data_IF_752903901300
#
_entry.id   IF_752903901300
#
_cell.length_a   1.000
_cell.length_b   1.000
_cell.length_c   1.000
_cell.angle_alpha   90.00
_cell.angle_beta   90.00
_cell.angle_gamma   90.00
#
_symmetry.space_group_name_H-M   'P 1'
#
loop_
_entity.id
_entity.type
_entity.pdbx_description
1 polymer ?
#
# COMPACT_ATOMS: atom_id res chain seq x y z
N UNK A 1 -83.52 -7.72 113.29
CA UNK A 1 -82.54 -7.73 113.56
C UNK A 1 -81.52 -8.45 111.93
N UNK A 2 -80.71 -8.23 111.79
CA UNK A 2 -79.95 -8.16 110.92
C UNK A 2 -79.36 -9.74 110.58
N UNK A 3 -79.35 -9.73 108.72
CA UNK A 3 -77.76 -10.33 108.20
C UNK A 3 -77.85 -9.66 106.89
N UNK A 4 -76.54 -9.14 106.41
CA UNK A 4 -76.16 -8.85 105.36
C UNK A 4 -75.06 -10.08 104.87
N UNK A 5 -74.36 -9.91 103.93
CA UNK A 5 -73.26 -10.33 103.43
C UNK A 5 -73.66 -11.67 102.14
N UNK A 6 -73.91 -11.66 100.76
CA UNK A 6 -73.81 -12.42 100.01
C UNK A 6 -73.08 -11.88 98.56
N UNK A 7 -72.55 -10.45 99.43
CA UNK A 7 -71.88 -9.74 97.60
C UNK A 7 -70.30 -9.62 97.58
N UNK A 8 -69.50 -9.76 98.35
CA UNK A 8 -68.18 -9.96 98.40
C UNK A 8 -67.38 -10.91 97.80
N UNK A 9 -68.16 -11.95 97.93
CA UNK A 9 -67.37 -13.49 97.22
C UNK A 9 -67.77 -13.41 95.76
N UNK A 10 -68.75 -12.99 95.38
CA UNK A 10 -68.78 -13.28 93.64
C UNK A 10 -67.79 -12.24 92.83
N UNK A 11 -67.66 -10.66 93.52
CA UNK A 11 -66.66 -9.74 92.96
C UNK A 11 -65.33 -10.75 92.53
N UNK A 12 -64.94 -11.08 93.63
CA UNK A 12 -63.43 -11.78 93.36
C UNK A 12 -63.37 -13.08 92.58
N UNK A 13 -64.13 -13.56 92.08
CA UNK A 13 -63.83 -14.41 90.73
C UNK A 13 -64.03 -13.85 89.78
N UNK A 14 -64.92 -12.87 89.89
CA UNK A 14 -65.44 -12.12 88.71
C UNK A 14 -64.00 -11.28 87.91
N UNK A 15 -63.48 -10.60 89.02
CA UNK A 15 -61.96 -9.98 88.77
C UNK A 15 -60.86 -11.10 88.62
N UNK A 16 -60.89 -12.10 88.65
CA UNK A 16 -59.56 -13.12 88.18
C UNK A 16 -60.08 -13.62 86.68
N UNK A 17 -61.12 -13.75 86.37
CA UNK A 17 -61.58 -14.39 84.77
C UNK A 17 -61.05 -13.52 84.22
N UNK A 18 -61.32 -11.64 84.24
CA UNK A 18 -61.11 -11.06 83.62
C UNK A 18 -59.79 -10.48 83.25
N UNK A 19 -58.54 -10.61 84.63
CA UNK A 19 -57.56 -10.83 84.11
C UNK A 19 -56.82 -11.68 83.46
N UNK A 20 -57.18 -13.05 83.52
CA UNK A 20 -57.00 -14.19 82.77
C UNK A 20 -57.26 -14.14 81.50
N UNK A 21 -58.22 -13.28 81.05
CA UNK A 21 -58.32 -12.78 79.37
C UNK A 21 -58.20 -11.46 79.18
N UNK A 22 -57.39 -10.88 79.93
CA UNK A 22 -56.57 -9.31 79.11
C UNK A 22 -55.42 -10.18 79.16
N UNK A 23 -54.52 -11.31 80.06
CA UNK A 23 -53.30 -11.78 79.57
C UNK A 23 -53.47 -12.55 78.43
N UNK A 24 -54.58 -13.33 78.07
CA UNK A 24 -54.79 -14.28 76.88
C UNK A 24 -54.38 -13.90 75.75
N UNK A 25 -55.52 -12.21 75.76
CA UNK A 25 -55.63 -11.31 74.41
C UNK A 25 -54.16 -10.84 74.35
N UNK A 26 -53.60 -10.18 75.44
CA UNK A 26 -52.08 -9.84 74.69
C UNK A 26 -51.04 -11.03 74.63
N UNK A 27 -51.08 -11.77 75.23
CA UNK A 27 -51.17 -13.41 73.90
C UNK A 27 -50.70 -13.19 73.00
N UNK A 28 -52.01 -13.19 72.76
CA UNK A 28 -52.54 -13.22 71.28
C UNK A 28 -52.39 -12.52 70.49
N UNK A 29 -51.92 -11.09 71.16
CA UNK A 29 -51.42 -9.65 70.30
C UNK A 29 -49.97 -9.93 70.09
N UNK A 30 -49.22 -10.34 71.17
CA UNK A 30 -47.38 -10.43 70.86
C UNK A 30 -47.61 -11.78 69.76
N UNK A 31 -48.52 -12.54 69.78
CA UNK A 31 -48.19 -13.86 69.04
C UNK A 31 -48.08 -13.62 67.36
N UNK A 32 -49.75 -12.38 67.75
CA UNK A 32 -49.97 -11.81 65.84
C UNK A 32 -48.95 -11.08 65.75
N UNK A 33 -48.09 -10.32 66.47
CA UNK A 33 -47.36 -8.75 66.32
C UNK A 33 -46.30 -9.89 65.63
N UNK A 34 -45.15 -11.28 66.28
CA UNK A 34 -44.30 -11.95 65.99
C UNK A 34 -44.54 -12.50 64.78
N UNK A 35 -45.86 -13.15 64.53
CA UNK A 35 -46.40 -13.61 63.50
C UNK A 35 -45.86 -12.53 61.53
N UNK A 36 -46.15 -11.26 62.04
CA UNK A 36 -46.35 -10.39 60.89
C UNK A 36 -45.11 -9.88 61.15
N UNK A 37 -43.58 -9.99 62.05
CA UNK A 37 -42.92 -9.40 61.65
C UNK A 37 -41.89 -10.38 60.61
N UNK A 38 -42.16 -11.77 60.71
CA UNK A 38 -41.48 -12.64 60.10
C UNK A 38 -41.72 -13.04 58.31
N UNK A 39 -42.73 -11.97 58.06
CA UNK A 39 -43.34 -12.25 56.95
C UNK A 39 -43.28 -11.86 55.68
N UNK A 40 -42.59 -10.90 55.99
CA UNK A 40 -42.41 -9.43 55.25
C UNK A 40 -41.11 -9.85 54.09
N UNK A 41 -40.99 -10.72 53.12
CA UNK A 41 -40.49 -10.98 52.09
C UNK A 41 -40.58 -10.13 50.88
N UNK A 42 -40.21 -8.72 51.01
CA UNK A 42 -40.86 -8.16 49.75
C UNK A 42 -41.51 -8.97 48.33
N UNK A 43 -43.03 -8.94 48.28
CA UNK A 43 -43.64 -9.66 46.76
C UNK A 43 -42.51 -9.04 45.82
N UNK A 44 -41.92 -9.72 45.11
CA UNK A 44 -40.91 -9.55 44.25
C UNK A 44 -39.96 -10.66 43.90
N UNK A 45 -38.84 -11.04 44.92
CA UNK A 45 -38.12 -11.73 45.28
C UNK A 45 -37.98 -13.02 44.19
N UNK A 46 -39.11 -13.84 44.08
CA UNK A 46 -39.01 -15.01 42.71
C UNK A 46 -39.33 -14.06 41.89
N UNK A 47 -39.38 -12.84 40.85
CA UNK A 47 -39.55 -12.46 39.64
C UNK A 47 -38.29 -12.37 39.81
N UNK A 48 -37.84 -11.19 40.34
CA UNK A 48 -36.44 -10.96 39.98
C UNK A 48 -35.24 -12.35 40.10
N UNK A 49 -35.26 -13.35 40.90
CA UNK A 49 -34.94 -14.72 40.67
C UNK A 49 -35.15 -15.31 38.72
N UNK A 50 -36.31 -15.27 38.45
CA UNK A 50 -36.89 -15.67 36.96
C UNK A 50 -36.21 -14.74 35.92
N UNK A 51 -36.14 -13.43 36.56
CA UNK A 51 -35.74 -12.53 35.46
C UNK A 51 -34.49 -12.49 35.19
N UNK A 52 -33.27 -12.90 35.94
CA UNK A 52 -32.60 -13.40 36.19
C UNK A 52 -31.85 -14.62 34.84
N UNK A 53 -32.47 -15.41 35.55
CA UNK A 53 -32.57 -17.11 34.48
C UNK A 53 -32.44 -16.20 33.08
N UNK A 54 -34.26 -16.15 32.86
CA UNK A 54 -34.49 -15.48 31.47
C UNK A 54 -32.86 -14.16 31.13
N UNK A 55 -32.75 -13.79 31.74
CA UNK A 55 -31.17 -13.12 31.27
C UNK A 55 -30.39 -13.57 30.92
N UNK A 56 -29.94 -14.67 31.64
CA UNK A 56 -28.63 -15.45 31.21
C UNK A 56 -29.06 -16.57 30.35
N UNK A 57 -30.49 -16.80 30.08
CA UNK A 57 -30.15 -17.61 28.70
C UNK A 57 -30.58 -17.23 27.63
N UNK A 58 -31.22 -15.89 27.81
CA UNK A 58 -30.65 -15.13 26.29
C UNK A 58 -29.78 -14.48 25.95
N UNK A 59 -28.74 -13.93 27.24
CA UNK A 59 -27.28 -13.21 27.03
C UNK A 59 -26.67 -14.72 26.14
N UNK A 60 -27.09 -15.91 26.39
CA UNK A 60 -26.00 -17.10 26.24
C UNK A 60 -26.25 -17.43 24.83
N UNK A 61 -27.76 -17.47 24.80
CA UNK A 61 -27.74 -17.71 23.20
C UNK A 61 -27.93 -16.81 22.36
N UNK A 62 -27.77 -15.04 23.03
CA UNK A 62 -27.32 -14.23 21.44
C UNK A 62 -25.75 -14.25 21.03
N UNK A 63 -25.23 -14.90 22.39
CA UNK A 63 -23.66 -14.93 22.14
C UNK A 63 -23.33 -16.00 21.52
N UNK A 64 -24.09 -17.28 21.36
CA UNK A 64 -24.47 -18.57 19.97
C UNK A 64 -24.68 -18.19 19.68
N UNK A 65 -25.71 -17.28 18.79
CA UNK A 65 -26.06 -17.19 17.65
C UNK A 65 -25.39 -16.42 16.79
N UNK A 66 -24.43 -15.12 17.64
CA UNK A 66 -23.74 -14.03 17.39
C UNK A 66 -22.23 -14.63 16.90
N UNK A 67 -21.97 -15.80 17.81
CA UNK A 67 -20.86 -17.05 17.29
C UNK A 67 -20.93 -17.55 15.70
N UNK A 68 -21.86 -18.16 16.03
CA UNK A 68 -22.38 -18.66 14.62
C UNK A 68 -22.32 -17.84 13.46
N UNK A 69 -23.13 -16.27 13.75
CA UNK A 69 -23.23 -15.88 12.77
C UNK A 69 -21.48 -14.79 12.03
N UNK A 70 -21.18 -14.94 13.36
CA UNK A 70 -19.15 -15.01 13.17
C UNK A 70 -18.55 -16.20 12.47
N UNK A 71 -18.57 -17.21 12.82
CA UNK A 71 -17.62 -18.42 11.98
C UNK A 71 -18.94 -18.82 10.57
N UNK A 72 -20.31 -18.37 10.29
CA UNK A 72 -20.56 -18.36 9.01
C UNK A 72 -20.04 -17.47 8.27
N UNK A 73 -19.98 -16.13 8.93
CA UNK A 73 -19.70 -14.91 8.04
C UNK A 73 -18.05 -15.29 7.78
N UNK A 74 -17.34 -16.24 8.48
CA UNK A 74 -15.69 -16.39 8.17
C UNK A 74 -15.71 -17.45 7.32
N UNK A 75 -16.47 -18.53 7.09
CA UNK A 75 -17.02 -19.37 6.35
C UNK A 75 -17.41 -18.82 5.28
N UNK A 76 -18.04 -18.15 4.73
CA UNK A 76 -18.44 -17.58 3.66
C UNK A 76 -17.31 -15.90 3.34
N UNK A 77 -16.88 -15.87 4.08
CA UNK A 77 -15.54 -14.78 3.47
C UNK A 77 -14.56 -15.33 3.78
N UNK A 78 -14.56 -16.84 3.31
CA UNK A 78 -13.00 -17.27 2.97
C UNK A 78 -13.70 -16.90 0.82
N UNK A 79 -13.39 -15.22 0.71
CA UNK A 79 -12.63 -15.07 -0.36
C UNK A 79 -11.38 -16.31 -0.88
N UNK A 80 -11.48 -16.59 -1.88
CA UNK A 80 -10.91 -17.49 -2.16
C UNK A 80 -9.27 -16.39 -2.86
N UNK A 81 -8.74 -16.00 -2.04
CA UNK A 81 -7.35 -15.95 -2.28
C UNK A 81 -6.86 -16.87 -2.80
N UNK A 82 -6.71 -16.67 -4.23
CA UNK A 82 -6.11 -16.83 -5.14
C UNK A 82 -4.78 -16.70 -4.64
N UNK A 83 -3.88 -17.72 -4.26
CA UNK A 83 -3.27 -17.64 -3.74
C UNK A 83 -2.41 -17.44 -5.18
N UNK A 84 -1.50 -16.02 -5.56
CA UNK A 84 -1.49 -15.69 -6.35
C UNK A 84 0.39 -16.65 -6.24
N UNK A 85 0.54 -17.56 -7.08
CA UNK A 85 1.52 -18.64 -7.06
C UNK A 85 2.51 -17.34 -7.63
N UNK A 86 3.49 -17.44 -6.51
CA UNK A 86 4.51 -15.84 -6.23
C UNK A 86 5.58 -17.01 -7.11
N UNK A 87 6.01 -17.03 -8.35
CA UNK A 87 7.19 -17.67 -9.50
C UNK A 87 8.54 -17.39 -8.40
N UNK A 88 8.73 -17.89 -7.62
CA UNK A 88 10.39 -18.07 -7.28
C UNK A 88 11.69 -16.89 -7.85
N UNK A 89 10.82 -17.59 -9.04
CA UNK A 89 12.55 -16.54 -10.01
C UNK A 89 12.13 -15.28 -9.92
N UNK A 90 10.97 -15.25 -9.85
CA UNK A 90 10.22 -13.39 -9.67
C UNK A 90 10.47 -13.07 -8.70
N UNK A 91 11.01 -13.45 -7.02
CA UNK A 91 11.18 -12.68 -6.32
C UNK A 91 12.29 -11.87 -5.85
N UNK A 92 12.51 -11.10 -4.97
CA UNK A 92 13.31 -10.62 -4.28
C UNK A 92 14.55 -11.13 -4.73
N UNK A 93 14.58 -12.23 -3.68
CA UNK A 93 15.49 -13.40 -3.26
C UNK A 93 16.15 -13.61 -4.62
N UNK A 94 15.51 -13.89 -5.75
CA UNK A 94 16.18 -14.31 -7.15
C UNK A 94 16.96 -13.43 -8.09
N UNK A 95 16.41 -11.93 -7.40
CA UNK A 95 17.13 -10.38 -7.97
C UNK A 95 18.32 -10.53 -7.30
N UNK A 96 18.08 -10.55 -6.07
CA UNK A 96 19.28 -10.25 -5.05
C UNK A 96 20.82 -11.60 -5.22
N UNK A 97 20.21 -12.71 -5.54
CA UNK A 97 20.97 -13.99 -5.90
C UNK A 97 21.38 -13.94 -7.53
N UNK A 98 20.78 -13.87 -7.89
CA UNK A 98 21.44 -13.34 -9.41
C UNK A 98 22.24 -12.25 -9.11
N UNK A 99 22.38 -10.58 -8.23
CA UNK A 99 23.18 -9.49 -8.30
C UNK A 99 24.52 -10.23 -8.06
N UNK A 100 24.32 -10.81 -6.98
CA UNK A 100 25.59 -11.10 -6.12
C UNK A 100 26.40 -12.17 -7.18
N UNK A 101 25.48 -13.18 -8.06
CA UNK A 101 26.46 -14.13 -9.12
C UNK A 101 27.03 -12.44 -10.15
N UNK A 102 26.44 -12.14 -10.63
CA UNK A 102 26.73 -10.79 -11.73
C UNK A 102 28.20 -10.27 -10.67
N UNK A 103 28.10 -9.63 -9.51
CA UNK A 103 29.16 -9.24 -8.88
C UNK A 103 30.62 -10.29 -8.99
N UNK A 104 30.16 -11.35 -8.72
CA UNK A 104 31.37 -12.60 -8.80
C UNK A 104 31.88 -12.57 -10.33
N UNK A 105 30.78 -12.86 -11.15
CA UNK A 105 31.00 -12.47 -12.80
C UNK A 105 32.07 -11.60 -13.04
N UNK A 106 31.71 -10.51 -12.48
CA UNK A 106 32.22 -8.99 -13.46
C UNK A 106 33.72 -9.17 -12.53
N UNK A 107 34.32 -9.86 -11.68
CA UNK A 107 35.53 -9.58 -10.86
C UNK A 107 36.48 -10.88 -11.28
N UNK A 108 37.34 -10.46 -12.09
CA UNK A 108 38.49 -11.65 -11.94
C UNK A 108 39.44 -10.67 -12.62
N UNK A 109 40.87 -11.39 -11.70
CA UNK A 109 42.16 -10.67 -12.07
C UNK A 109 42.60 -11.98 -13.32
N UNK A 110 43.37 -11.49 -14.37
CA UNK A 110 44.04 -12.03 -15.15
C UNK A 110 45.26 -12.61 -14.47
N UNK A 111 45.56 -13.20 -13.54
CA UNK A 111 46.44 -14.47 -13.30
C UNK A 111 45.99 -15.49 -12.41
N UNK A 112 46.81 -16.59 -12.86
CA UNK A 112 46.22 -17.75 -12.41
C UNK A 112 45.96 -18.02 -11.09
N UNK A 113 46.03 -17.36 -10.06
CA UNK A 113 45.35 -17.49 -8.56
C UNK A 113 44.33 -16.51 -8.76
N UNK A 114 43.95 -16.05 -9.41
CA UNK A 114 42.78 -15.01 -9.71
C UNK A 114 41.61 -15.60 -10.68
N UNK A 115 41.86 -16.44 -11.42
CA UNK A 115 41.39 -17.45 -12.09
C UNK A 115 40.91 -18.57 -10.69
N UNK A 116 41.79 -19.38 -10.48
CA UNK A 116 41.26 -20.07 -9.18
C UNK A 116 40.17 -19.31 -8.09
N UNK A 117 40.79 -18.39 -7.81
CA UNK A 117 39.94 -16.99 -7.00
C UNK A 117 38.30 -17.43 -7.62
N UNK A 118 38.16 -16.87 -8.47
CA UNK A 118 37.13 -16.73 -9.22
C UNK A 118 36.17 -18.06 -9.63
N UNK A 119 37.09 -19.10 -10.24
CA UNK A 119 35.87 -20.42 -9.82
C UNK A 119 35.95 -21.08 -8.76
N UNK A 120 36.49 -20.75 -7.72
CA UNK A 120 36.23 -21.01 -5.93
C UNK A 120 34.66 -20.15 -5.97
N UNK A 121 34.60 -18.66 -6.50
CA UNK A 121 33.40 -17.72 -5.90
C UNK A 121 32.53 -18.31 -6.58
N UNK A 122 32.67 -18.72 -8.31
CA UNK A 122 31.57 -18.86 -8.55
C UNK A 122 30.80 -20.46 -8.57
N UNK A 123 31.25 -21.46 -7.69
CA UNK A 123 31.26 -22.52 -7.43
C UNK A 123 29.66 -22.23 -7.04
N UNK A 124 29.62 -21.78 -6.16
CA UNK A 124 28.14 -21.60 -5.32
C UNK A 124 27.26 -21.01 -6.02
N UNK A 125 27.00 -20.52 -7.10
CA UNK A 125 25.98 -20.11 -7.97
C UNK A 125 25.73 -21.13 -9.33
N UNK A 126 26.90 -21.41 -9.93
CA UNK A 126 26.53 -22.69 -11.09
C UNK A 126 26.44 -24.20 -10.93
N UNK A 127 25.34 -24.19 -11.14
CA UNK A 127 24.90 -25.57 -11.13
C UNK A 127 26.29 -26.86 -11.66
N UNK A 128 25.76 -28.04 -10.89
CA UNK A 128 26.99 -29.11 -11.33
C UNK A 128 27.17 -29.09 -12.89
N UNK A 129 28.15 -29.30 -13.41
CA UNK A 129 28.99 -29.66 -14.67
C UNK A 129 28.98 -28.59 -15.31
N UNK A 130 28.29 -27.15 -15.07
CA UNK A 130 29.30 -25.84 -16.19
C UNK A 130 29.85 -25.87 -15.72
N UNK A 131 30.62 -24.99 -16.77
CA UNK A 131 31.94 -24.56 -16.81
C UNK A 131 32.18 -23.10 -15.74
N UNK A 132 33.38 -23.63 -14.44
CA UNK A 132 34.00 -23.06 -13.98
C UNK A 132 34.24 -21.70 -13.61
N UNK A 133 34.90 -21.05 -15.50
CA UNK A 133 34.84 -19.57 -15.07
C UNK A 133 33.39 -18.88 -15.85
N UNK A 134 32.17 -19.45 -15.71
CA UNK A 134 31.24 -19.11 -16.45
C UNK A 134 31.21 -18.75 -18.42
N UNK A 135 31.82 -19.30 -19.08
CA UNK A 135 32.28 -18.80 -20.18
C UNK A 135 32.75 -18.44 -20.75
N UNK A 136 34.17 -17.14 -19.69
CA UNK A 136 35.14 -16.64 -19.48
C UNK A 136 36.49 -17.26 -20.43
N UNK A 137 36.38 -17.32 -21.57
CA UNK A 137 37.75 -17.73 -21.78
C UNK A 137 39.00 -17.19 -21.33
N UNK A 138 40.17 -18.29 -20.72
CA UNK A 138 41.21 -18.05 -19.68
C UNK A 138 42.39 -17.31 -20.42
N UNK A 139 42.32 -18.57 -21.52
CA UNK A 139 43.92 -18.46 -22.78
C UNK A 139 43.78 -16.83 -23.16
N UNK A 140 44.97 -16.45 -23.46
CA UNK A 140 45.24 -14.63 -23.55
C UNK A 140 44.68 -14.01 -22.88
N UNK A 141 43.70 -13.83 -21.50
CA UNK A 141 43.73 -12.98 -20.89
C UNK A 141 44.52 -12.34 -20.32
N UNK A 142 44.07 -11.09 -20.37
CA UNK A 142 45.22 -9.80 -20.29
C UNK A 142 44.53 -8.61 -19.79
N UNK A 143 43.34 -8.75 -19.22
CA UNK A 143 42.51 -7.58 -18.86
C UNK A 143 42.09 -8.32 -17.99
N UNK A 144 42.15 -7.72 -16.36
CA UNK A 144 41.34 -7.99 -14.98
C UNK A 144 40.10 -6.70 -14.99
N UNK A 145 39.26 -7.60 -14.33
CA UNK A 145 37.99 -6.74 -14.34
C UNK A 145 37.39 -6.37 -12.70
N UNK A 146 36.82 -5.05 -12.28
CA UNK A 146 36.60 -5.08 -11.53
C UNK A 146 35.08 -4.73 -11.40
N UNK A 147 33.89 -5.01 -10.42
CA UNK A 147 32.29 -5.04 -10.56
C UNK A 147 32.23 -3.49 -9.90
N UNK A 148 31.86 -2.79 -10.47
CA UNK A 148 31.22 -1.31 -10.20
C UNK A 148 29.98 -0.95 -9.67
N UNK A 149 28.84 -1.87 -10.24
CA UNK A 149 27.24 -1.54 -10.01
C UNK A 149 26.71 -2.31 -11.30
N UNK A 150 25.09 -2.92 -11.05
CA UNK A 150 24.36 -3.52 -12.06
C UNK A 150 23.00 -2.77 -11.40
N UNK A 151 22.23 -3.27 -12.09
CA UNK A 151 20.75 -2.70 -12.14
C UNK A 151 20.02 -3.59 -13.41
N UNK A 152 18.56 -3.66 -12.20
CA UNK A 152 17.99 -4.76 -13.36
C UNK A 152 17.02 -4.02 -14.06
N UNK A 153 17.20 -4.68 -15.03
CA UNK A 153 16.40 -4.18 -16.54
C UNK A 153 14.96 -4.89 -16.21
N UNK A 154 15.07 -6.48 -16.15
CA UNK A 154 14.04 -6.94 -16.68
C UNK A 154 14.17 -8.68 -15.86
N UNK A 155 13.36 -8.78 -15.63
CA UNK A 155 12.51 -10.29 -14.83
C UNK A 155 11.74 -11.44 -15.33
N UNK A 156 12.49 -12.29 -16.45
CA UNK A 156 11.57 -12.94 -17.31
C UNK A 156 10.82 -13.91 -16.38
N UNK A 157 9.74 -14.54 -15.83
CA UNK A 157 9.72 -15.93 -15.33
C UNK A 157 9.28 -17.17 -17.29
N UNK A 158 10.20 -18.27 -17.34
CA UNK A 158 10.04 -19.14 -18.32
C UNK A 158 8.87 -20.37 -17.60
N UNK A 159 9.32 -20.70 -16.80
CA UNK A 159 8.21 -21.32 -16.00
C UNK A 159 7.99 -21.52 -14.20
N UNK A 160 7.77 -21.92 -13.92
CA UNK A 160 7.16 -21.78 -12.15
C UNK A 160 8.64 -21.80 -11.11
N UNK A 161 9.82 -22.32 -11.96
CA UNK A 161 10.71 -22.52 -11.45
C UNK A 161 11.96 -21.78 -11.81
N UNK A 162 11.74 -21.83 -13.20
CA UNK A 162 12.79 -21.05 -13.98
C UNK A 162 12.49 -19.54 -14.47
N UNK A 163 13.72 -19.00 -14.84
CA UNK A 163 13.72 -17.57 -15.51
C UNK A 163 14.40 -17.35 -16.38
N UNK A 164 14.99 -15.97 -15.96
CA UNK A 164 15.85 -15.08 -16.54
C UNK A 164 16.02 -13.61 -16.08
N UNK A 165 17.10 -12.89 -15.72
CA UNK A 165 17.12 -11.76 -15.10
C UNK A 165 18.18 -10.98 -15.72
N UNK A 166 17.86 -9.64 -16.40
CA UNK A 166 18.45 -8.84 -17.17
C UNK A 166 19.14 -7.99 -16.70
N UNK A 167 20.18 -7.35 -16.68
CA UNK A 167 20.70 -6.46 -15.36
C UNK A 167 21.77 -5.53 -16.49
N UNK A 168 21.61 -4.36 -16.59
CA UNK A 168 22.46 -3.16 -16.85
C UNK A 168 24.05 -3.00 -16.30
N UNK A 169 25.45 -3.85 -16.29
CA UNK A 169 26.21 -3.68 -15.81
C UNK A 169 27.46 -3.16 -16.45
N UNK A 170 27.68 -2.31 -14.84
CA UNK A 170 29.11 -1.22 -15.07
C UNK A 170 30.26 -2.53 -14.63
N UNK A 171 31.18 -2.36 -15.35
CA UNK A 171 32.79 -2.87 -14.78
C UNK A 171 33.95 -2.21 -15.21
N UNK A 172 35.09 -1.84 -14.44
CA UNK A 172 36.43 -1.38 -14.60
C UNK A 172 37.29 -2.66 -15.42
N UNK A 173 37.97 -2.28 -16.69
CA UNK A 173 38.80 -3.18 -17.32
C UNK A 173 40.22 -2.53 -16.71
N UNK A 174 41.32 -3.21 -16.13
CA UNK A 174 42.69 -3.07 -16.02
C UNK A 174 43.34 -3.71 -16.99
N UNK A 175 44.77 -3.46 -17.50
CA UNK A 175 45.38 -3.91 -18.06
C UNK A 175 46.52 -3.11 -17.76
N UNK A 176 47.71 -3.70 -16.99
CA UNK A 176 48.84 -2.68 -16.21
C UNK A 176 48.47 -1.10 -16.16
N UNK A 177 48.46 0.00 -16.82
CA UNK A 177 48.31 1.19 -16.50
C UNK A 177 47.12 1.45 -16.74
N UNK A 178 46.67 0.79 -18.10
CA UNK A 178 45.29 1.19 -18.80
C UNK A 178 44.39 0.85 -17.78
N UNK A 179 42.91 1.98 -17.96
CA UNK A 179 41.73 1.56 -17.90
C UNK A 179 40.85 1.97 -18.22
N UNK A 180 39.74 1.26 -18.53
CA UNK A 180 38.64 1.23 -19.32
C UNK A 180 37.34 0.62 -18.58
N UNK A 181 36.36 1.66 -18.94
CA UNK A 181 34.64 1.17 -18.25
C UNK A 181 34.41 0.51 -19.46
N UNK A 182 33.89 -0.45 -18.55
CA UNK A 182 32.77 -1.82 -19.63
C UNK A 182 31.21 -1.27 -19.34
N UNK A 183 30.62 -1.27 -20.17
CA UNK A 183 28.97 -1.18 -19.99
C UNK A 183 28.23 -2.48 -20.45
N UNK A 184 27.27 -3.16 -20.09
CA UNK A 184 26.74 -3.92 -21.12
C UNK A 184 25.48 -4.61 -20.50
N UNK A 185 24.57 -5.03 -21.15
CA UNK A 185 23.46 -6.16 -20.74
C UNK A 185 23.97 -7.30 -20.48
N UNK A 186 23.52 -8.04 -19.92
CA UNK A 186 23.49 -9.09 -19.26
C UNK A 186 22.70 -10.27 -18.80
N UNK A 187 22.37 -11.10 -18.86
CA UNK A 187 21.02 -12.08 -18.57
C UNK A 187 21.88 -13.26 -18.19
N UNK A 188 21.17 -13.38 -16.63
CA UNK A 188 21.53 -14.48 -15.81
C UNK A 188 20.42 -15.34 -15.84
N UNK A 189 20.59 -16.69 -16.69
CA UNK A 189 19.63 -17.75 -16.06
C UNK A 189 19.83 -18.26 -14.86
N UNK A 190 17.97 -18.24 -13.94
CA UNK A 190 18.05 -18.72 -13.28
C UNK A 190 17.12 -19.47 -13.03
N UNK A 191 17.25 -20.84 -11.78
CA UNK A 191 16.59 -21.56 -11.37
C UNK A 191 16.73 -21.54 -10.12
N UNK A 192 15.50 -22.15 -9.16
CA UNK A 192 14.59 -22.13 -7.99
C UNK A 192 14.83 -24.00 -7.99
N UNK A 193 15.81 -24.57 -6.93
CA UNK A 193 15.43 -25.98 -6.65
C UNK A 193 14.17 -26.75 -5.91
N UNK A 194 13.72 -25.71 -5.22
CA UNK A 194 13.01 -25.73 -3.97
C UNK A 194 13.63 -25.60 -2.64
N UNK A 195 14.86 -25.47 -2.69
CA UNK A 195 15.65 -24.97 -1.63
C UNK A 195 16.50 -23.75 -1.89
N UNK A 196 17.54 -23.77 -2.89
CA UNK A 196 18.56 -22.63 -2.88
C UNK A 196 18.14 -22.55 -4.88
N UNK A 197 18.79 -21.04 -4.87
CA UNK A 197 18.82 -20.59 -6.51
C UNK A 197 19.99 -20.63 -7.20
N UNK A 198 19.69 -21.47 -8.78
CA UNK A 198 21.46 -21.64 -9.32
C UNK A 198 21.10 -20.75 -10.61
N UNK A 199 22.50 -21.05 -11.59
CA UNK A 199 22.76 -20.59 -12.48
C UNK A 199 22.63 -21.94 -13.32
N UNK A 200 21.38 -21.78 -13.76
CA UNK A 200 21.10 -23.65 -14.59
C UNK A 200 22.54 -23.31 -16.08
N UNK A 201 22.43 -22.12 -16.83
CA UNK A 201 23.65 -22.13 -17.75
C UNK A 201 24.50 -20.90 -18.14
N UNK A 202 24.85 -21.31 -19.36
CA UNK A 202 26.00 -19.83 -19.34
C UNK A 202 25.03 -18.51 -19.35
N UNK A 203 25.49 -17.49 -18.54
CA UNK A 203 25.13 -16.28 -18.78
C UNK A 203 25.55 -15.72 -20.42
N UNK A 204 24.31 -14.50 -20.67
CA UNK A 204 25.15 -13.88 -22.31
C UNK A 204 24.66 -12.74 -21.84
N UNK A 205 25.35 -11.62 -22.92
CA UNK A 205 25.46 -11.02 -23.42
C UNK A 205 24.28 -10.01 -24.14
N UNK A 206 23.15 -8.94 -24.06
CA UNK A 206 22.19 -8.64 -24.86
C UNK A 206 22.30 -7.12 -24.88
N UNK A 207 21.48 -6.51 -25.77
CA UNK A 207 20.97 -5.27 -25.95
C UNK A 207 19.41 -4.76 -25.07
N UNK A 208 19.57 -4.14 -24.66
CA UNK A 208 17.55 -3.43 -24.00
C UNK A 208 17.61 -2.24 -24.30
N UNK A 209 16.25 -1.96 -24.56
CA UNK A 209 15.82 -0.60 -24.94
C UNK A 209 15.72 0.31 -23.98
N UNK A 210 16.04 1.78 -23.74
CA UNK A 210 15.61 1.98 -22.18
C UNK A 210 14.69 3.23 -22.66
N UNK A 211 14.03 3.23 -24.13
CA UNK A 211 12.92 4.23 -24.21
C UNK A 211 11.45 3.95 -23.64
N UNK A 212 11.07 4.91 -22.87
CA UNK A 212 9.64 4.14 -22.76
C UNK A 212 8.82 4.41 -23.89
N UNK A 213 8.07 3.78 -23.89
CA UNK A 213 6.43 3.13 -24.59
C UNK A 213 5.13 4.15 -24.41
N UNK A 214 5.46 4.72 -23.41
CA UNK A 214 4.30 5.65 -22.95
C UNK A 214 3.47 6.32 -23.99
N UNK A 215 2.90 6.59 -24.65
CA UNK A 215 2.40 7.45 -25.28
C UNK A 215 1.68 8.97 -24.68
N UNK A 216 0.82 8.57 -24.34
CA UNK A 216 -0.51 9.94 -23.82
C UNK A 216 -0.86 9.40 -22.75
N UNK A 217 -1.63 9.83 -21.58
CA UNK A 217 -2.30 9.46 -20.54
C UNK A 217 -3.91 10.16 -21.47
N UNK A 218 -5.08 9.43 -21.52
CA UNK A 218 -6.12 9.92 -22.24
C UNK A 218 -7.24 10.13 -21.37
N UNK A 219 -8.16 10.48 -21.73
CA UNK A 219 -9.22 11.05 -20.49
C UNK A 219 -10.66 10.75 -21.26
N UNK A 220 -10.78 9.44 -21.87
CA UNK A 220 -11.93 9.36 -22.98
C UNK A 220 -13.20 9.30 -21.66
N UNK A 221 -13.47 8.80 -20.89
CA UNK A 221 -15.03 8.68 -20.47
C UNK A 221 -15.47 10.47 -19.61
N UNK A 222 -14.65 11.12 -19.79
CA UNK A 222 -15.22 12.61 -18.87
C UNK A 222 -16.49 13.88 -19.79
N UNK A 223 -17.05 14.07 -19.70
CA UNK A 223 -17.92 15.04 -19.86
C UNK A 223 -17.42 16.53 -19.82
N UNK A 224 -17.71 17.11 -20.96
CA UNK A 224 -17.64 18.72 -20.85
C UNK A 224 -18.65 19.08 -19.43
N UNK A 225 -17.98 20.54 -18.83
CA UNK A 225 -18.49 21.15 -17.85
C UNK A 225 -19.21 22.43 -18.26
N UNK A 226 -20.37 22.94 -18.22
CA UNK A 226 -21.00 23.98 -18.92
C UNK A 226 -20.22 25.16 -18.11
N UNK A 227 -19.98 26.85 -18.80
CA UNK A 227 -19.30 27.54 -18.93
C UNK A 227 -18.95 28.38 -17.31
N UNK A 228 -21.02 28.28 -16.79
CA UNK A 228 -20.74 29.18 -15.23
C UNK A 228 -20.50 28.49 -14.00
N UNK A 229 -19.94 26.85 -14.15
CA UNK A 229 -19.52 26.08 -13.14
C UNK A 229 -17.96 25.95 -13.85
N UNK A 230 -17.78 25.78 -14.76
CA UNK A 230 -16.31 26.27 -15.04
C UNK A 230 -15.27 27.55 -14.72
N UNK A 231 -16.22 28.50 -14.61
CA UNK A 231 -15.34 30.04 -13.76
C UNK A 231 -15.73 29.94 -12.66
N UNK A 232 -16.83 28.64 -11.79
CA UNK A 232 -16.56 28.39 -10.05
C UNK A 232 -15.67 27.89 -9.58
N UNK A 233 -15.48 26.77 -10.83
CA UNK A 233 -14.74 25.96 -10.15
C UNK A 233 -12.74 26.32 -10.55
N UNK A 234 -12.69 26.98 -11.76
CA UNK A 234 -11.16 27.25 -11.91
C UNK A 234 -10.71 28.15 -10.68
N UNK A 235 -11.84 29.72 -10.00
CA UNK A 235 -11.74 30.20 -8.59
C UNK A 235 -11.36 29.62 -7.51
N UNK A 236 -12.16 27.91 -7.92
CA UNK A 236 -11.58 27.18 -6.26
C UNK A 236 -10.46 26.39 -6.36
N UNK A 237 -10.35 26.20 -7.52
CA UNK A 237 -8.82 25.27 -7.96
C UNK A 237 -7.50 26.11 -7.62
N UNK A 238 -7.87 27.52 -8.20
CA UNK A 238 -6.71 28.60 -7.75
C UNK A 238 -6.83 29.17 -6.34
N UNK A 239 -7.90 28.76 -5.42
CA UNK A 239 -7.74 28.83 -3.88
C UNK A 239 -7.03 28.11 -3.60
N UNK A 240 -7.60 26.37 -4.20
CA UNK A 240 -7.00 25.61 -3.97
C UNK A 240 -5.34 25.39 -3.40
N UNK A 241 -4.96 25.69 -4.84
CA UNK A 241 -3.73 25.51 -4.97
C UNK A 241 -2.47 26.76 -4.29
N UNK A 242 -3.16 27.78 -3.98
CA UNK A 242 -2.57 28.58 -3.07
C UNK A 242 -2.12 28.80 -1.72
N UNK A 243 -3.37 27.87 -1.36
CA UNK A 243 -3.64 26.91 0.34
C UNK A 243 -3.19 25.79 0.41
N UNK A 244 -2.85 24.89 -1.02
CA UNK A 244 -1.79 23.93 -1.20
C UNK A 244 -0.40 24.34 -0.92
N UNK A 245 -0.09 25.23 -2.05
CA UNK A 245 1.36 25.73 -1.27
C UNK A 245 2.04 26.74 -0.23
N UNK A 246 1.11 27.33 -0.09
CA UNK A 246 1.53 28.73 0.96
C UNK A 246 0.87 27.97 2.18
N UNK A 247 -0.60 27.12 2.12
CA UNK A 247 -1.86 28.15 3.04
C UNK A 247 -1.22 27.05 4.39
N UNK A 248 -1.49 27.04 5.76
CA UNK A 248 -1.69 26.46 6.66
C UNK A 248 -2.55 25.27 6.81
N UNK A 249 -2.26 24.13 7.92
CA UNK A 249 -2.60 22.71 7.32
C UNK A 249 -4.41 23.27 7.69
N UNK A 250 -4.82 23.53 8.68
CA UNK A 250 -5.85 24.24 9.45
C UNK A 250 -6.73 24.64 8.14
N UNK A 251 -6.01 25.51 7.20
CA UNK A 251 -6.74 26.04 6.08
C UNK A 251 -6.92 25.48 4.78
N UNK A 252 -5.97 24.33 4.86
CA UNK A 252 -6.08 23.47 3.65
C UNK A 252 -7.35 22.18 4.06
N UNK A 253 -7.06 21.86 5.19
CA UNK A 253 -8.10 21.05 5.64
C UNK A 253 -9.74 21.37 5.36
N UNK A 254 -10.29 23.12 5.52
CA UNK A 254 -11.34 23.30 5.24
C UNK A 254 -11.41 22.92 3.88
N UNK A 255 -10.87 22.98 2.89
CA UNK A 255 -10.74 22.82 1.37
C UNK A 255 -10.92 21.23 0.38
N UNK A 256 -10.38 20.26 2.04
CA UNK A 256 -10.68 18.59 1.66
C UNK A 256 -12.06 18.13 2.09
N UNK A 257 -12.25 17.15 1.73
CA UNK A 257 -12.96 16.33 1.68
C UNK A 257 -13.24 15.06 3.21
N UNK A 258 -11.94 15.17 3.14
CA UNK A 258 -11.35 14.37 4.93
C UNK A 258 -9.97 15.00 5.15
N UNK A 259 -9.99 15.43 6.45
CA UNK A 259 -8.68 15.88 7.04
C UNK A 259 -7.87 15.49 6.99
N UNK A 260 -6.81 15.54 6.45
CA UNK A 260 -5.26 15.38 6.35
C UNK A 260 -5.14 14.21 5.17
N UNK A 261 -6.40 14.35 4.27
CA UNK A 261 -5.57 13.38 3.38
C UNK A 261 -4.85 13.79 2.02
N UNK A 262 -4.76 15.10 1.87
CA UNK A 262 -3.76 16.01 0.93
C UNK A 262 -2.61 16.50 1.95
N UNK A 263 -1.53 16.43 2.02
CA UNK A 263 -0.31 17.53 2.80
C UNK A 263 -0.02 18.40 1.99
N UNK A 264 0.19 19.77 1.84
CA UNK A 264 0.09 20.93 1.48
C UNK A 264 1.81 20.88 1.73
N UNK A 265 2.55 21.65 0.27
CA UNK A 265 4.05 22.35 0.07
C UNK A 265 4.49 23.21 1.43
N UNK A 266 3.83 23.37 2.38
CA UNK A 266 3.97 24.14 3.96
C UNK A 266 5.49 25.55 3.20
N UNK A 267 5.19 25.92 2.25
CA UNK A 267 5.67 27.09 1.82
C UNK A 267 6.85 26.69 1.12
N UNK A 268 7.14 25.43 1.03
CA UNK A 268 8.59 24.65 -0.16
C UNK A 268 8.44 25.17 -1.05
N UNK A 269 7.81 25.76 -1.57
CA UNK A 269 7.27 26.12 -2.99
C UNK A 269 5.81 26.94 -3.26
N UNK A 270 5.84 27.95 -3.41
CA UNK A 270 4.49 28.89 -3.66
C UNK A 270 4.30 28.51 -5.41
N UNK A 271 2.82 28.95 -5.84
CA UNK A 271 2.46 29.39 -6.77
C UNK A 271 3.01 30.54 -7.70
N UNK A 272 3.33 30.43 -8.74
CA UNK A 272 4.18 31.34 -9.82
C UNK A 272 2.64 31.68 -10.49
N UNK A 273 1.97 30.47 -11.09
CA UNK A 273 0.97 30.38 -12.26
C UNK A 273 0.29 29.07 -12.04
N UNK A 274 -1.26 29.14 -12.87
CA UNK A 274 -1.56 28.18 -13.35
C UNK A 274 -1.91 28.34 -14.69
N UNK A 275 -1.10 27.20 -14.91
CA UNK A 275 -0.87 27.24 -16.75
C UNK A 275 -2.17 26.89 -17.70
N UNK A 276 -2.58 25.71 -17.46
CA UNK A 276 -3.90 25.06 -18.11
C UNK A 276 -4.54 24.68 -16.84
N UNK A 277 -5.92 24.39 -16.92
CA UNK A 277 -7.07 24.00 -16.01
C UNK A 277 -7.84 23.59 -17.05
N UNK A 278 -8.33 22.16 -16.78
CA UNK A 278 -9.56 21.78 -17.70
C UNK A 278 -10.03 20.65 -16.74
N UNK A 279 -11.23 21.24 -16.71
CA UNK A 279 -12.43 20.47 -16.03
C UNK A 279 -13.31 19.80 -16.81
N UNK A 280 -13.79 18.83 -15.85
CA UNK A 280 -15.02 17.89 -16.87
C UNK A 280 -15.53 17.29 -15.42
N UNK A 281 -16.70 16.37 -15.89
CA UNK A 281 -17.58 15.99 -15.04
C UNK A 281 -17.53 14.19 -15.28
N UNK A 282 -17.34 13.77 -14.17
CA UNK A 282 -17.29 11.90 -14.10
C UNK A 282 -18.80 11.56 -14.71
N UNK A 283 -18.94 10.12 -14.47
CA UNK A 283 -20.22 9.56 -14.90
C UNK A 283 -21.50 9.91 -13.56
N UNK A 284 -20.22 9.61 -12.30
CA UNK A 284 -21.09 10.40 -11.53
C UNK A 284 -21.47 12.07 -11.41
N UNK A 285 -22.73 12.31 -11.65
CA UNK A 285 -23.11 13.85 -11.97
C UNK A 285 -22.89 14.57 -10.85
N UNK A 286 -22.33 14.34 -9.54
CA UNK A 286 -21.38 14.60 -8.36
C UNK A 286 -20.17 14.76 -8.32
N UNK A 287 -19.22 14.54 -9.30
CA UNK A 287 -17.56 14.61 -9.22
C UNK A 287 -16.86 15.08 -10.37
N UNK A 288 -16.09 16.32 -10.67
CA UNK A 288 -15.31 16.67 -10.84
C UNK A 288 -13.98 16.56 -11.01
N UNK A 289 -13.18 16.39 -12.44
CA UNK A 289 -12.16 16.08 -12.49
C UNK A 289 -11.28 16.87 -13.24
N UNK A 290 -10.31 17.62 -12.66
CA UNK A 290 -9.44 18.56 -13.23
C UNK A 290 -8.41 18.46 -13.64
N UNK A 291 -7.46 18.39 -14.42
CA UNK A 291 -6.47 18.21 -14.92
C UNK A 291 -5.88 19.71 -14.74
N UNK A 292 -4.61 20.24 -13.96
CA UNK A 292 -4.04 21.36 -13.73
C UNK A 292 -2.38 21.31 -14.00
N UNK A 293 -2.15 22.30 -15.03
CA UNK A 293 -0.39 22.24 -14.78
C UNK A 293 -0.19 24.20 -14.10
N UNK A 294 0.31 23.64 -12.85
CA UNK A 294 0.62 24.61 -12.18
C UNK A 294 2.28 24.93 -12.37
N UNK A 295 3.32 26.34 -12.43
CA UNK A 295 4.50 26.68 -12.20
C UNK A 295 4.19 26.83 -10.91
N UNK A 296 5.72 26.32 -10.06
CA UNK A 296 6.05 26.24 -8.40
C UNK A 296 7.31 26.66 -9.07
N UNK A 297 7.33 28.09 -7.72
CA UNK A 297 8.24 28.42 -7.69
C UNK A 297 9.41 28.29 -6.33
N UNK A 298 10.31 27.35 -5.83
CA UNK A 298 10.90 27.64 -5.16
C UNK A 298 11.33 29.08 -4.56
N UNK A 299 10.96 29.41 -3.36
CA UNK A 299 11.25 30.65 -3.24
C UNK A 299 12.70 31.33 -2.36
N UNK A 300 13.62 30.17 -1.94
CA UNK A 300 14.98 30.91 -2.07
C UNK A 300 16.00 30.89 -3.54
N UNK A 301 15.98 29.81 -4.35
CA UNK A 301 16.55 29.62 -5.28
C UNK A 301 15.92 30.56 -6.61
N UNK A 302 14.79 30.81 -6.18
CA UNK A 302 13.88 31.33 -7.56
C UNK A 302 13.36 30.23 -8.69
N UNK A 303 14.00 29.18 -8.53
CA UNK A 303 13.81 27.86 -9.35
C UNK A 303 12.28 27.88 -9.86
N UNK A 304 11.87 27.97 -11.07
CA UNK A 304 10.48 27.24 -11.10
C UNK A 304 9.84 26.12 -12.02
N UNK A 305 9.70 25.25 -11.56
CA UNK A 305 9.56 23.76 -12.31
C UNK A 305 7.77 23.55 -12.34
N UNK A 306 7.08 23.16 -13.56
CA UNK A 306 5.69 22.88 -14.19
C UNK A 306 5.77 21.79 -13.73
N UNK A 307 4.45 20.95 -13.22
CA UNK A 307 3.98 19.81 -12.19
C UNK A 307 2.66 19.90 -13.02
N UNK A 308 2.35 18.75 -12.60
CA UNK A 308 0.73 18.06 -13.68
C UNK A 308 0.15 17.78 -12.32
N UNK A 309 -1.11 17.99 -12.08
CA UNK A 309 -1.83 17.67 -10.95
C UNK A 309 -3.15 17.31 -11.28
N UNK A 310 -4.09 16.30 -11.17
CA UNK A 310 -5.22 16.01 -11.09
C UNK A 310 -6.44 15.92 -9.76
N UNK A 311 -7.11 16.71 -9.91
CA UNK A 311 -8.20 16.95 -8.61
C UNK A 311 -9.28 16.27 -8.84
N UNK A 312 -9.61 15.51 -7.89
CA UNK A 312 -10.97 14.92 -8.22
C UNK A 312 -11.49 15.19 -6.95
N UNK A 313 -13.05 16.57 -7.42
CA UNK A 313 -13.84 17.45 -6.57
C UNK A 313 -15.19 17.05 -6.39
N UNK A 314 -15.91 17.56 -5.62
CA UNK A 314 -17.30 17.28 -5.56
C UNK A 314 -18.13 18.47 -4.83
N UNK A 315 -19.16 18.69 -4.95
CA UNK A 315 -19.98 20.02 -4.12
C UNK A 315 -20.89 19.18 -3.13
N UNK A 316 -20.10 20.09 -1.99
CA UNK A 316 -21.03 19.49 -0.70
C UNK A 316 -21.38 21.02 -0.05
N UNK A 317 -22.75 21.42 0.36
CA UNK A 317 -23.26 22.31 0.59
C UNK A 317 -23.21 23.59 -0.25
N UNK A 318 -23.48 23.71 -1.31
CA UNK A 318 -22.91 24.78 -2.21
C UNK A 318 -21.42 25.23 -2.26
N UNK A 319 -20.30 24.20 -1.52
CA UNK A 319 -19.07 24.76 -1.76
C UNK A 319 -18.43 23.43 -2.59
N UNK A 320 -17.48 23.89 -3.16
CA UNK A 320 -16.75 22.43 -3.57
C UNK A 320 -15.58 22.38 -2.36
N UNK A 321 -15.15 20.73 -2.94
CA UNK A 321 -14.35 20.37 -1.64
C UNK A 321 -13.33 19.23 -2.63
N UNK A 322 -11.98 19.30 -2.76
CA UNK A 322 -11.11 18.14 -2.72
C UNK A 322 -11.53 16.88 -2.21
N UNK A 323 -11.76 15.85 -2.95
CA UNK A 323 -11.52 14.43 -2.70
C UNK A 323 -10.79 13.60 -2.41
N UNK A 324 -9.84 14.22 -4.14
CA UNK A 324 -8.34 13.33 -3.80
C UNK A 324 -7.70 14.33 -4.61
N UNK A 325 -6.32 13.78 -5.19
CA UNK A 325 -5.57 14.20 -5.56
C UNK A 325 -4.31 13.31 -6.13
N UNK A 326 -4.27 13.53 -7.38
CA UNK A 326 -3.53 12.02 -8.57
C UNK A 326 -3.97 11.23 -8.09
N UNK A 327 -5.08 10.62 -7.82
CA UNK A 327 -5.71 9.22 -7.64
C UNK A 327 -5.93 8.70 -8.97
N UNK A 328 -5.64 8.87 -10.13
CA UNK A 328 -5.75 8.63 -11.84
C UNK A 328 -7.04 8.40 -11.69
N UNK A 329 -7.95 8.57 -11.29
CA UNK A 329 -9.29 8.66 -11.26
C UNK A 329 -9.64 9.52 -13.36
N UNK A 330 -10.27 8.36 -14.16
CA UNK A 330 -10.58 8.52 -15.43
C UNK A 330 -8.91 9.13 -16.10
N UNK A 331 -8.18 8.70 -15.92
CA UNK A 331 -6.84 8.55 -16.71
C UNK A 331 -6.74 6.79 -17.20
N UNK A 332 -6.35 6.97 -18.62
CA UNK A 332 -6.08 5.57 -19.11
C UNK A 332 -4.15 5.73 -19.60
N UNK A 333 -3.47 5.21 -19.08
CA UNK A 333 -2.15 4.85 -19.76
C UNK A 333 -2.09 4.39 -21.11
N UNK A 334 -1.60 4.74 -21.90
CA UNK A 334 -1.25 3.99 -23.29
C UNK A 334 -0.22 3.93 -23.67
N UNK A 335 0.44 2.94 -24.16
CA UNK A 335 1.82 2.27 -24.45
C UNK A 335 1.42 2.40 -26.16
N UNK A 336 2.94 2.13 -26.70
CA UNK A 336 3.02 1.74 -28.15
C UNK A 336 2.80 0.43 -28.17
N UNK A 337 2.21 0.27 -29.38
CA UNK A 337 2.53 -1.25 -29.70
C UNK A 337 3.25 -1.70 -30.64
N UNK A 338 3.83 -2.90 -30.66
CA UNK A 338 5.04 -3.92 -30.92
C UNK A 338 5.41 -2.99 -32.13
N UNK A 339 4.44 -3.09 -33.16
CA UNK A 339 4.11 -2.54 -34.62
C UNK A 339 4.84 -1.08 -34.71
N UNK A 340 4.50 -0.02 -33.72
CA UNK A 340 5.03 1.10 -33.61
C UNK A 340 6.22 1.51 -33.39
N UNK A 341 6.92 0.34 -32.17
CA UNK A 341 8.28 0.27 -31.69
C UNK A 341 8.74 0.22 -32.35
N UNK A 342 8.85 -1.19 -33.62
CA UNK A 342 9.50 -1.13 -34.46
C UNK A 342 9.46 -0.51 -36.09
N UNK A 343 8.71 0.30 -36.17
CA UNK A 343 8.30 1.33 -37.06
C UNK A 343 9.72 2.42 -36.64
N UNK A 344 9.88 2.74 -35.44
CA UNK A 344 10.26 3.85 -35.10
C UNK A 344 11.89 3.42 -35.10
N UNK A 345 12.36 2.01 -34.31
CA UNK A 345 13.60 1.81 -34.28
C UNK A 345 13.94 1.76 -36.32
N UNK A 346 13.37 1.29 -37.25
CA UNK A 346 13.75 1.50 -38.51
C UNK A 346 13.89 2.67 -38.79
N UNK A 347 13.25 3.61 -38.87
CA UNK A 347 13.28 5.38 -38.78
C UNK A 347 14.72 5.71 -38.57
N UNK A 348 15.00 5.53 -36.84
CA UNK A 348 16.40 5.79 -36.24
C UNK A 348 17.37 5.20 -37.02
N UNK A 349 17.52 3.75 -37.33
CA UNK A 349 18.28 3.00 -37.61
C UNK A 349 19.00 3.38 -39.02
N UNK A 350 17.58 3.93 -39.73
CA UNK A 350 18.19 4.24 -41.08
C UNK A 350 18.72 5.80 -41.59
N UNK A 351 18.72 6.76 -39.84
CA UNK A 351 18.74 7.93 -39.78
C UNK A 351 20.14 7.99 -39.42
N UNK A 352 20.76 6.87 -38.44
CA UNK A 352 22.08 6.77 -38.76
C UNK A 352 23.12 6.71 -39.36
N UNK A 353 22.31 5.32 -40.30
CA UNK A 353 23.00 4.91 -41.16
C UNK A 353 23.48 6.24 -42.57
N UNK A 354 22.26 7.14 -42.23
CA UNK A 354 22.57 7.98 -43.69
C UNK A 354 23.47 9.76 -42.98
N UNK A 355 23.74 9.32 -41.49
CA UNK A 355 24.56 10.13 -40.88
C UNK A 355 26.07 9.81 -40.97
N UNK A 356 26.02 8.33 -40.99
CA UNK A 356 27.41 7.61 -40.67
C UNK A 356 27.84 7.57 -42.32
N UNK A 357 27.05 7.51 -43.70
CA UNK A 357 27.06 7.57 -44.97
C UNK A 357 27.83 9.03 -45.52
N UNK A 358 26.81 9.96 -44.98
CA UNK A 358 27.30 11.74 -45.06
C UNK A 358 28.92 11.70 -44.27
N UNK A 359 29.05 11.23 -43.45
CA UNK A 359 30.08 11.69 -42.36
C UNK A 359 31.26 10.73 -43.16
N UNK A 360 31.19 9.66 -43.95
CA UNK A 360 32.11 8.77 -44.76
C UNK A 360 32.75 9.62 -46.21
N UNK A 361 31.50 10.25 -46.67
CA UNK A 361 31.34 11.41 -47.74
C UNK A 361 32.29 12.87 -47.53
N UNK A 362 32.66 12.73 -46.66
CA UNK A 362 33.49 14.19 -46.31
C UNK A 362 34.82 14.22 -46.87
N UNK A 363 35.10 14.97 -47.67
CA UNK A 363 36.63 14.75 -48.61
C UNK A 363 37.38 15.18 -47.23
N UNK A 364 38.22 14.97 -46.80
CA UNK A 364 39.92 15.04 -46.13
C UNK A 364 40.83 16.07 -46.84
N UNK A 365 40.42 17.64 -47.13
CA UNK A 365 41.22 18.51 -47.55
C UNK A 365 42.41 18.53 -46.98
N UNK A 366 43.24 18.02 -48.10
CA UNK A 366 44.74 17.72 -47.77
C UNK A 366 45.22 18.81 -47.54
N UNK A 367 45.58 19.79 -46.43
CA UNK A 367 46.30 20.88 -45.99
C UNK A 367 47.66 20.53 -46.59
N UNK A 368 48.04 20.92 -47.86
CA UNK A 368 49.49 20.70 -48.02
C UNK A 368 50.61 21.93 -47.46
N UNK A 369 51.53 21.76 -46.90
CA UNK A 369 52.72 21.81 -46.31
C UNK A 369 53.40 23.13 -47.08
N UNK A 370 53.67 24.41 -46.65
CA UNK A 370 54.65 25.20 -47.37
C UNK A 370 54.86 25.67 -46.49
#
# INVERSE_FOLDING_TARGET
MAKESKTKVLFKGLKRLSDDEKEKAEQKKLERKNKKLNDFTPKGYRAKRMGVYTFWTLFIGMFLFVGLLVVANATSNAEEVEKVEINKVTSQEAVVFAQNFVEAYFTWSATDEGIVARQNELKRYLATGLDSNAGLVVDGLIWSSSYVNSEVRDVQALDEEVGQITFYVKSKLTKGEQEQVSEKYFVVPVAYDGKTFGVYELPKYTHFEEHTTIKSVSNKRLKSVSSEETTTLNSFIETFFKTYADGEREQLNYLLSKSGSIEGLNGTFSIKELNQVEVFKDEDNDTYIAFVEVTLVDPKTEISTKSNYQLTMTKSNDKYIVKAMDDLTGKEIKSKTAEEISKELLIETQAIEEADAKAAATPVSAKSEQ
#
